data_IF_103071664163
#
_entry.id   IF_103071664163
#
_cell.length_a   1.000
_cell.length_b   1.000
_cell.length_c   1.000
_cell.angle_alpha   90.00
_cell.angle_beta   90.00
_cell.angle_gamma   90.00
#
_symmetry.space_group_name_H-M   'P 1'
#
loop_
_entity.id
_entity.type
_entity.pdbx_description
1 polymer ?
#
# COMPACT_ATOMS: atom_id res chain seq x y z
N UNK A 1 2.27 -4.48 4.45
CA UNK A 1 2.00 -5.47 3.13
C UNK A 1 2.56 -4.43 1.25
N UNK A 2 2.70 -4.68 0.78
CA UNK A 2 3.37 -3.87 -1.07
C UNK A 2 2.15 -2.75 -0.93
N UNK A 3 2.52 -1.66 -1.34
CA UNK A 3 1.60 -0.29 -1.77
C UNK A 3 0.86 -0.75 -2.73
N UNK A 4 0.24 -1.93 -3.60
CA UNK A 4 -0.13 -2.04 -4.42
C UNK A 4 -1.06 -2.87 -3.81
N UNK A 5 -1.34 -3.76 -2.97
CA UNK A 5 -2.37 -4.39 -2.59
C UNK A 5 -3.14 -3.32 -1.89
N UNK A 6 -2.59 -2.18 -0.96
CA UNK A 6 -3.39 -0.43 -0.16
C UNK A 6 -4.39 -0.34 -1.49
N UNK A 7 -3.57 0.17 -2.54
CA UNK A 7 -4.09 0.75 -3.54
C UNK A 7 -5.43 0.01 -4.65
N UNK A 8 -4.97 -1.43 -4.44
CA UNK A 8 -6.36 -2.19 -4.87
C UNK A 8 -7.27 -2.29 -4.22
N UNK A 9 -7.11 -2.19 -2.40
CA UNK A 9 -7.99 -2.40 -1.41
C UNK A 9 -8.72 -1.10 -1.40
N UNK A 10 -8.16 0.53 -1.79
CA UNK A 10 -8.34 1.97 -1.56
C UNK A 10 -9.20 1.82 -2.87
N UNK A 11 -9.24 1.38 -3.95
CA UNK A 11 -9.58 1.64 -5.25
C UNK A 11 -10.74 0.86 -5.07
N UNK A 12 -11.22 -0.39 -4.65
CA UNK A 12 -12.32 -0.86 -4.56
C UNK A 12 -13.13 0.11 -3.61
N UNK A 13 -12.84 0.59 -2.38
CA UNK A 13 -13.50 1.88 -1.62
C UNK A 13 -14.14 2.74 -2.70
N UNK A 14 -12.96 2.68 -3.13
CA UNK A 14 -13.98 4.53 -3.66
C UNK A 14 -14.79 4.08 -5.24
N UNK A 15 -14.54 3.18 -5.40
CA UNK A 15 -15.93 2.30 -6.56
C UNK A 15 -16.90 2.11 -6.39
N UNK A 16 -16.67 1.32 -4.85
CA UNK A 16 -18.13 1.03 -4.09
C UNK A 16 -18.75 1.69 -3.47
N UNK A 17 -18.12 3.05 -3.04
CA UNK A 17 -18.87 3.77 -2.22
C UNK A 17 -19.04 5.38 -2.68
N UNK A 18 -20.26 5.60 -2.87
CA UNK A 18 -20.67 7.06 -3.80
C UNK A 18 -19.97 8.21 -2.66
N UNK A 19 -20.18 7.82 -1.02
CA UNK A 19 -20.41 9.24 -0.68
C UNK A 19 -18.82 9.34 -0.01
N UNK A 20 -17.83 10.45 -0.38
CA UNK A 20 -16.73 10.53 -0.36
C UNK A 20 -16.33 10.96 1.65
N UNK A 21 -17.10 10.89 2.09
CA UNK A 21 -17.14 11.05 3.73
C UNK A 21 -17.12 9.90 4.07
N UNK A 22 -17.76 8.75 3.54
CA UNK A 22 -17.63 7.55 4.29
C UNK A 22 -16.13 7.00 3.74
N UNK A 23 -16.08 6.97 2.21
CA UNK A 23 -15.24 6.28 1.40
C UNK A 23 -13.44 6.88 1.88
N UNK A 24 -13.06 8.19 1.66
CA UNK A 24 -12.06 8.57 1.83
C UNK A 24 -11.55 8.41 3.35
N UNK A 25 -12.05 8.30 4.19
CA UNK A 25 -11.77 7.39 5.62
C UNK A 25 -11.85 6.26 5.85
N UNK A 26 -12.96 5.69 4.99
CA UNK A 26 -12.25 4.03 5.34
C UNK A 26 -11.36 3.55 4.64
N UNK A 27 -10.72 4.19 3.14
CA UNK A 27 -9.64 4.01 2.39
C UNK A 27 -8.57 4.26 3.08
N UNK A 28 -8.42 5.35 3.85
CA UNK A 28 -7.44 5.75 5.07
C UNK A 28 -7.05 4.40 5.80
N UNK A 29 -8.17 4.21 6.60
CA UNK A 29 -8.05 3.01 7.64
C UNK A 29 -7.73 1.50 6.86
N UNK A 30 -8.39 1.43 5.72
CA UNK A 30 -8.34 -0.15 5.01
C UNK A 30 -6.84 0.00 4.96
N UNK A 31 -5.84 0.56 4.98
CA UNK A 31 -4.12 0.01 5.28
C UNK A 31 -4.07 -0.43 6.26
N UNK A 32 -4.35 -0.26 7.40
CA UNK A 32 -3.88 -0.71 8.79
C UNK A 32 -4.33 -1.79 9.01
N UNK A 33 -5.57 -2.05 8.47
CA UNK A 33 -6.58 -3.18 8.21
C UNK A 33 -5.37 -4.44 7.84
N UNK A 34 -5.43 -4.07 6.87
CA UNK A 34 -4.44 -4.83 5.74
C UNK A 34 -3.21 -5.23 5.96
N UNK A 35 -2.43 -4.07 6.74
CA UNK A 35 -0.88 -4.12 7.47
C UNK A 35 -1.19 -5.32 8.59
N UNK A 36 -2.37 -5.69 9.13
CA UNK A 36 -2.49 -6.35 10.44
C UNK A 36 -2.52 -7.86 9.85
N UNK A 37 -2.89 -8.00 8.78
CA UNK A 37 -3.47 -9.28 7.99
C UNK A 37 -1.60 -9.93 7.65
N UNK A 38 -1.33 -11.38 8.07
CA UNK A 38 0.12 -11.47 7.34
C UNK A 38 0.24 -11.15 6.08
N UNK A 39 1.70 -10.34 5.93
CA UNK A 39 1.97 -10.14 4.32
C UNK A 39 4.16 -10.56 4.64
N UNK A 40 4.37 -9.99 3.36
CA UNK A 40 5.67 -10.30 3.23
C UNK A 40 6.20 -9.14 3.64
N UNK A 41 7.50 -9.42 4.11
CA UNK A 41 8.33 -8.64 4.84
C UNK A 41 9.69 -9.26 5.28
N UNK A 42 11.31 -8.66 5.11
CA UNK A 42 12.28 -9.65 5.42
C UNK A 42 12.29 -9.00 6.47
N UNK A 43 12.94 -9.77 7.36
CA UNK A 43 12.99 -9.26 9.00
C UNK A 43 14.32 -8.60 9.11
N UNK A 44 14.18 -7.34 9.77
CA UNK A 44 15.64 -6.67 10.00
C UNK A 44 15.43 -5.75 8.99
N UNK A 45 15.66 -4.15 8.72
CA UNK A 45 15.71 -3.43 7.92
C UNK A 45 17.32 -3.78 7.21
N UNK A 46 17.55 -4.62 7.26
CA UNK A 46 19.33 -5.08 6.55
C UNK A 46 19.14 -4.63 4.52
N UNK A 47 18.39 -4.74 4.23
CA UNK A 47 18.60 -4.73 2.69
C UNK A 47 17.50 -3.14 2.71
N UNK A 48 17.05 -2.63 4.07
CA UNK A 48 16.37 -1.20 3.03
C UNK A 48 17.54 -0.39 2.14
N UNK A 49 17.33 -0.10 1.22
CA UNK A 49 18.25 0.92 0.31
C UNK A 49 18.79 0.12 -0.63
N UNK A 50 19.03 -1.51 -0.09
CA UNK A 50 19.77 -2.22 -0.97
C UNK A 50 19.03 -1.88 -2.75
N UNK A 51 19.77 -2.78 -3.57
CA UNK A 51 19.24 -3.02 -5.26
C UNK A 51 18.42 -3.65 -4.99
N UNK A 52 18.23 -5.18 -4.28
CA UNK A 52 16.77 -5.39 -4.28
C UNK A 52 15.38 -5.13 -3.84
N UNK A 53 15.78 -4.15 -2.72
CA UNK A 53 14.64 -3.34 -2.37
C UNK A 53 14.74 -2.07 -2.82
N UNK A 54 14.80 -1.39 -3.94
CA UNK A 54 14.60 -0.31 -4.80
C UNK A 54 14.22 -0.46 -6.25
N UNK A 55 14.43 -2.41 -6.88
CA UNK A 55 13.62 -2.31 -8.08
C UNK A 55 12.47 -3.15 -7.39
N UNK A 56 12.41 -3.62 -6.07
CA UNK A 56 10.86 -4.22 -5.50
C UNK A 56 10.12 -2.53 -5.49
N UNK A 57 10.59 -1.63 -4.92
CA UNK A 57 9.64 -0.36 -4.40
C UNK A 57 9.41 0.46 -5.85
N UNK A 58 10.26 0.61 -6.64
CA UNK A 58 10.18 1.29 -8.30
C UNK A 58 9.02 -0.11 -8.79
N UNK A 59 9.27 -1.00 -9.09
CA UNK A 59 8.12 -1.92 -9.84
C UNK A 59 6.94 -1.56 -8.94
N UNK A 60 6.62 -1.95 -7.44
CA UNK A 60 5.53 -1.49 -6.78
C UNK A 60 4.84 -0.34 -6.96
N UNK A 61 5.62 0.57 -7.05
CA UNK A 61 5.28 2.12 -7.35
C UNK A 61 4.57 2.45 -9.01
N UNK A 62 5.26 1.46 -9.99
CA UNK A 62 4.69 1.50 -11.30
C UNK A 62 3.44 0.92 -11.70
N UNK A 63 3.32 -0.19 -10.70
CA UNK A 63 1.90 -1.02 -10.31
C UNK A 63 0.69 0.07 -10.07
N UNK A 64 1.09 0.82 -8.66
CA UNK A 64 0.13 2.08 -8.86
C UNK A 64 -0.22 2.96 -9.64
N UNK A 65 0.80 3.49 -10.21
CA UNK A 65 1.03 4.03 -11.31
C UNK A 65 0.24 3.62 -12.57
N UNK A 66 0.16 2.28 -13.02
CA UNK A 66 -0.63 1.26 -13.68
C UNK A 66 -2.36 1.36 -13.15
N UNK A 67 -2.05 1.13 -12.41
CA UNK A 67 -3.41 0.83 -11.71
C UNK A 67 -4.24 2.26 -11.84
N UNK A 68 -3.99 3.36 -11.67
CA UNK A 68 -4.40 4.53 -11.67
C UNK A 68 -4.54 5.12 -13.32
N UNK A 69 -3.84 4.24 -13.91
CA UNK A 69 -4.05 4.97 -15.37
C UNK A 69 -5.22 3.95 -15.76
N UNK A 70 -4.99 2.87 -15.83
CA UNK A 70 -5.80 1.79 -16.08
C UNK A 70 -7.82 2.49 -15.91
N UNK A 71 -7.51 2.93 -14.48
CA UNK A 71 -8.91 3.47 -13.68
C UNK A 71 -9.40 4.48 -14.55
N UNK A 72 -8.50 5.82 -14.95
CA UNK A 72 -8.59 6.98 -15.53
C UNK A 72 -9.39 6.43 -17.37
N UNK A 73 -8.75 5.41 -17.67
CA UNK A 73 -9.16 5.21 -19.12
C UNK A 73 -10.77 4.22 -19.23
N UNK A 74 -10.37 3.45 -17.66
CA UNK A 74 -11.66 2.36 -18.06
C UNK A 74 -12.92 3.03 -16.75
N UNK A 75 -13.02 4.37 -16.48
CA UNK A 75 -13.56 4.44 -15.39
C UNK A 75 -13.83 5.81 -15.09
N UNK A 76 -13.91 6.63 -16.77
CA UNK A 76 -13.98 8.01 -16.39
C UNK A 76 -14.89 9.15 -15.62
N UNK A 77 -15.77 8.77 -15.23
CA UNK A 77 -16.69 8.98 -14.22
C UNK A 77 -16.37 8.81 -12.45
N UNK A 78 -15.52 7.56 -12.40
CA UNK A 78 -15.29 7.34 -10.71
C UNK A 78 -13.92 7.06 -10.60
N UNK A 79 -12.96 7.23 -11.71
CA UNK A 79 -11.38 6.99 -11.53
C UNK A 79 -11.19 8.01 -10.59
N UNK A 80 -11.34 9.22 -10.59
CA UNK A 80 -11.08 10.31 -9.44
C UNK A 80 -10.82 9.90 -8.27
N UNK A 81 -12.13 9.00 -7.30
CA UNK A 81 -12.73 9.09 -6.60
C UNK A 81 -11.77 7.05 -6.25
N UNK A 82 -11.74 6.49 -6.80
CA UNK A 82 -10.89 5.62 -7.05
C UNK A 82 -9.47 5.97 -6.81
N UNK A 83 -8.89 6.56 -7.72
CA UNK A 83 -7.29 6.79 -7.36
C UNK A 83 -6.75 7.86 -6.40
N UNK A 84 -8.21 8.33 -5.48
CA UNK A 84 -7.70 9.49 -4.45
C UNK A 84 -7.74 8.21 -3.29
N UNK A 85 -8.68 7.62 -3.37
CA UNK A 85 -9.06 6.33 -2.46
C UNK A 85 -7.94 5.81 -2.54
N UNK A 86 -7.48 5.17 -3.33
CA UNK A 86 -6.29 4.44 -3.43
C UNK A 86 -4.94 4.78 -3.40
N UNK A 87 -4.71 5.81 -3.17
CA UNK A 87 -3.55 7.12 -2.70
C UNK A 87 -3.81 7.43 -1.19
N UNK A 88 -5.25 7.27 -0.60
CA UNK A 88 -5.32 7.12 0.63
C UNK A 88 -4.78 5.95 1.56
N UNK A 89 -5.30 5.02 0.98
CA UNK A 89 -4.87 3.77 1.68
C UNK A 89 -3.38 3.27 1.12
N UNK A 90 -2.58 3.82 0.49
CA UNK A 90 -0.95 4.09 0.21
C UNK A 90 -0.47 4.92 1.21
N UNK A 91 -0.91 6.34 1.61
CA UNK A 91 0.02 7.00 2.01
C UNK A 91 0.28 7.03 3.02
N UNK A 92 0.23 6.12 4.16
CA UNK A 92 0.55 5.72 5.36
C UNK A 92 2.06 5.56 5.25
N UNK A 93 2.33 4.85 4.06
CA UNK A 93 3.72 4.03 3.95
C UNK A 93 4.86 5.08 3.70
N UNK A 94 4.48 6.30 3.17
CA UNK A 94 5.41 7.53 3.05
C UNK A 94 5.88 7.91 4.48
N UNK A 95 5.81 7.24 5.52
CA UNK A 95 6.24 7.19 7.07
C UNK A 95 7.54 6.72 6.97
N UNK A 96 8.17 6.00 6.45
CA UNK A 96 9.27 5.65 5.85
C UNK A 96 10.01 6.03 5.39
N UNK A 97 9.40 7.12 4.36
CA UNK A 97 10.44 7.62 3.48
C UNK A 97 11.20 8.51 4.35
N UNK A 98 11.23 8.88 5.23
CA UNK A 98 12.43 9.59 6.27
C UNK A 98 13.54 9.39 6.31
N UNK A 99 13.54 7.51 6.91
CA UNK A 99 14.21 6.51 7.52
C UNK A 99 14.73 5.98 5.80
N UNK A 100 14.36 5.90 4.97
CA UNK A 100 14.89 5.47 3.49
C UNK A 100 15.73 6.43 3.16
N UNK A 101 15.33 7.94 3.15
CA UNK A 101 16.83 8.94 2.81
C UNK A 101 17.90 8.81 3.73
N UNK A 102 17.66 8.18 4.90
CA UNK A 102 18.96 8.34 5.50
C UNK A 102 19.73 7.17 5.60
N UNK A 103 19.70 6.01 5.34
CA UNK A 103 19.91 4.92 4.50
C UNK A 103 20.27 5.24 3.42
N UNK A 104 19.88 5.83 2.34
CA UNK A 104 20.79 6.15 1.53
C UNK A 104 21.84 7.29 1.83
N UNK A 105 21.50 8.15 2.88
CA UNK A 105 22.70 9.35 3.25
C UNK A 105 23.66 8.39 4.22
N UNK A 106 23.48 6.99 4.31
CA UNK A 106 24.93 6.40 5.03
C UNK A 106 24.34 6.54 6.44
N UNK A 107 23.17 6.94 6.96
CA UNK A 107 22.64 7.39 8.16
C UNK A 107 22.06 5.95 8.71
N UNK A 108 22.09 5.75 10.29
CA UNK A 108 21.61 4.91 10.94
C UNK A 108 19.85 5.12 10.68
N UNK A 109 19.27 4.34 10.77
CA UNK A 109 17.84 4.41 11.24
C UNK A 109 17.89 4.61 12.67
N UNK A 110 16.83 5.28 12.36
CA UNK A 110 16.13 5.67 13.85
C UNK A 110 15.02 5.36 14.46
N UNK A 111 14.88 4.54 15.59
CA UNK A 111 13.39 4.76 16.27
C UNK A 111 12.79 5.64 15.66
N UNK A 112 11.46 5.41 15.78
CA UNK A 112 10.71 6.24 15.28
C UNK A 112 9.66 6.35 17.13
N UNK A 113 10.17 7.61 16.98
CA UNK A 113 9.53 8.27 18.32
C UNK A 113 8.15 8.46 18.57
N UNK A 114 7.36 8.54 17.22
CA UNK A 114 6.01 8.94 16.91
C UNK A 114 5.03 7.49 17.31
N UNK A 115 3.99 7.56 17.82
CA UNK A 115 2.72 7.17 18.39
C UNK A 115 2.29 5.76 17.27
N UNK A 116 2.02 7.16 15.99
CA UNK A 116 1.60 6.30 15.14
C UNK A 116 2.24 5.40 14.41
N UNK A 117 4.19 5.92 14.41
CA UNK A 117 4.86 4.74 13.23
C UNK A 117 4.52 3.10 14.77
N UNK A 118 4.72 3.64 15.71
CA UNK A 118 4.88 2.39 17.07
C UNK A 118 3.46 1.43 16.81
N UNK A 119 2.66 2.08 16.37
CA UNK A 119 1.00 1.56 16.56
C UNK A 119 1.52 0.92 14.92
N UNK A 120 1.71 1.12 14.05
CA UNK A 120 2.21 1.17 12.77
C UNK A 120 3.02 -0.46 12.33
N UNK A 121 4.15 -0.09 13.31
CA UNK A 121 4.91 -1.67 13.43
C UNK A 121 4.27 -2.34 14.25
N UNK A 122 3.57 -2.49 15.20
CA UNK A 122 3.25 -3.34 16.17
C UNK A 122 1.76 -3.80 15.53
N UNK A 123 0.82 -3.58 14.69
CA UNK A 123 0.12 -3.86 13.57
C UNK A 123 0.76 -4.64 12.62
N UNK A 124 1.82 -4.74 12.36
CA UNK A 124 2.37 -5.81 11.13
C UNK A 124 3.32 -6.31 12.04
N UNK A 125 2.65 -7.59 12.90
CA UNK A 125 2.93 -8.55 13.82
C UNK A 125 3.80 -9.82 12.82
N UNK A 126 3.16 -10.03 12.00
CA UNK A 126 3.75 -11.02 11.04
C UNK A 126 4.01 -10.56 9.63
N UNK A 127 5.37 -9.85 9.44
CA UNK A 127 6.03 -9.46 8.49
C UNK A 127 7.73 -10.79 8.09
N UNK A 128 6.98 -11.57 7.43
CA UNK A 128 7.73 -12.81 6.80
C UNK A 128 7.56 -13.07 5.46
N UNK A 129 8.77 -14.23 4.98
CA UNK A 129 8.88 -14.00 3.53
C UNK A 129 7.52 -14.92 3.37
N UNK A 130 6.95 -15.97 3.98
CA UNK A 130 5.70 -16.85 3.52
C UNK A 130 4.66 -15.75 3.31
N UNK A 131 4.90 -14.90 3.89
CA UNK A 131 3.53 -13.62 3.84
C UNK A 131 3.48 -13.42 2.02
N UNK A 132 4.35 -13.77 1.26
CA UNK A 132 4.10 -13.18 0.03
C UNK A 132 3.18 -14.08 -0.53
N UNK A 133 2.68 -15.34 -0.15
CA UNK A 133 1.96 -16.21 -0.78
C UNK A 133 0.14 -15.07 -0.15
N UNK A 134 0.23 -14.63 1.04
CA UNK A 134 -0.73 -13.81 1.28
C UNK A 134 -1.49 -12.83 0.44
N UNK A 135 -0.25 -12.07 -0.03
CA UNK A 135 -0.02 -10.91 -0.91
C UNK A 135 -0.67 -11.09 -2.04
N UNK A 136 -0.28 -12.49 -2.80
CA UNK A 136 -0.78 -12.68 -3.94
C UNK A 136 -1.91 -13.27 -3.70
N UNK A 137 -2.62 -13.53 -3.14
CA UNK A 137 -3.96 -14.17 -2.72
C UNK A 137 -4.74 -12.51 -2.56
N UNK A 138 -4.70 -11.57 -2.14
CA UNK A 138 -4.60 -10.60 -1.84
C UNK A 138 -4.93 -9.80 -3.25
N UNK A 139 -3.89 -9.76 -3.60
CA UNK A 139 -3.64 -8.70 -5.08
C UNK A 139 -4.51 -9.61 -6.22
N UNK A 140 -4.73 -11.06 -6.69
CA UNK A 140 -5.89 -11.30 -6.82
C UNK A 140 -7.27 -11.26 -6.86
N UNK A 141 -7.51 -10.91 -6.00
CA UNK A 141 -8.30 -10.74 -5.22
C UNK A 141 -8.68 -9.41 -5.45
N UNK A 142 -8.18 -8.08 -5.08
CA UNK A 142 -7.92 -7.18 -5.44
C UNK A 142 -8.29 -6.84 -7.33
N UNK A 143 -7.64 -7.54 -8.04
CA UNK A 143 -7.68 -7.18 -9.19
C UNK A 143 -9.05 -7.77 -9.69
N UNK A 144 -9.61 -8.96 -9.37
CA UNK A 144 -10.94 -9.42 -9.90
C UNK A 144 -12.14 -8.43 -9.16
N UNK A 145 -11.86 -7.85 -8.40
CA UNK A 145 -12.83 -6.98 -7.34
C UNK A 145 -13.03 -5.92 -8.42
N UNK A 146 -11.62 -5.21 -8.36
CA UNK A 146 -11.36 -3.89 -10.23
C UNK A 146 -11.82 -4.54 -10.74
N UNK A 147 -11.84 -5.66 -11.67
CA UNK A 147 -12.36 -6.00 -12.72
C UNK A 147 -14.13 -6.10 -12.98
N UNK A 148 -14.57 -6.42 -12.00
CA UNK A 148 -16.42 -6.59 -11.18
C UNK A 148 -16.50 -5.17 -12.02
N UNK A 149 -16.06 -3.84 -11.69
CA UNK A 149 -16.52 -2.70 -11.85
C UNK A 149 -15.88 -2.09 -13.00
N UNK A 150 -15.26 -3.27 -14.05
CA UNK A 150 -14.59 -2.55 -15.03
C UNK A 150 -15.81 -3.06 -16.16
N UNK A 151 -16.20 -4.41 -15.96
CA UNK A 151 -17.49 -4.64 -17.26
C UNK A 151 -18.79 -4.15 -16.98
#
# INVERSE_FOLDING_TARGET
MRAINHALGGAVIGLSIANPVVALPLAFLSHFLVDAIPHFGVSGFDDVGGKWFNRTLIADASLCVALVGVLAVTRPYYWVSASICAFLATSPDLMWVPNYIRVKRGKHIQPNKLWLLRFHTRIQWFERPIGAAVEVVWFAAGIILVEMFLV
#
